data_IF_000887706223
#
_entry.id   IF_000887706223
#
_cell.length_a   1.000
_cell.length_b   1.000
_cell.length_c   1.000
_cell.angle_alpha   90.00
_cell.angle_beta   90.00
_cell.angle_gamma   90.00
#
_symmetry.space_group_name_H-M   'P 1'
#
loop_
_entity.id
_entity.type
_entity.pdbx_description
1 polymer ?
#
# COMPACT_ATOMS: atom_id res chain seq x y z
N UNK A 1 -11.37 -3.23 6.13
CA UNK A 1 -10.37 -2.84 4.86
C UNK A 1 -10.28 -1.54 5.19
N UNK A 2 -11.47 -0.42 4.35
CA UNK A 2 -11.55 0.43 3.96
C UNK A 2 -10.76 1.53 5.61
N UNK A 3 -11.08 1.13 6.70
CA UNK A 3 -10.76 1.50 7.93
C UNK A 3 -9.31 1.74 7.97
N UNK A 4 -8.53 0.54 7.39
CA UNK A 4 -7.09 0.63 7.65
C UNK A 4 -6.59 1.56 6.76
N UNK A 5 -7.18 1.82 5.53
CA UNK A 5 -6.88 2.63 4.55
C UNK A 5 -6.69 4.10 5.09
N UNK A 6 -7.58 4.73 5.44
CA UNK A 6 -7.73 5.98 6.58
C UNK A 6 -7.12 6.13 7.42
N UNK A 7 -6.48 5.15 8.31
CA UNK A 7 -5.46 4.97 9.29
C UNK A 7 -3.90 5.34 8.61
N UNK A 8 -3.86 4.71 7.61
CA UNK A 8 -2.55 4.58 6.67
C UNK A 8 -2.75 6.03 5.96
N UNK A 9 -3.38 6.56 5.63
CA UNK A 9 -3.91 8.24 5.10
C UNK A 9 -3.57 9.21 5.92
N UNK A 10 -4.18 9.11 7.25
CA UNK A 10 -4.19 9.74 8.26
C UNK A 10 -2.49 9.76 8.85
N UNK A 11 -2.00 8.67 9.18
CA UNK A 11 -0.87 9.21 9.79
C UNK A 11 0.28 9.24 8.90
N UNK A 12 -0.10 9.80 7.56
CA UNK A 12 1.07 10.07 6.55
C UNK A 12 0.85 11.24 6.18
N UNK A 13 -0.48 11.75 6.74
CA UNK A 13 -0.93 13.40 6.40
C UNK A 13 -0.67 13.80 8.20
N UNK A 14 -0.60 13.28 8.94
CA UNK A 14 -0.59 14.06 10.58
C UNK A 14 1.06 14.20 10.40
N UNK A 15 2.16 13.47 9.73
CA UNK A 15 3.32 14.08 9.87
C UNK A 15 3.45 15.43 8.87
N UNK A 16 3.02 15.10 8.00
CA UNK A 16 3.18 16.53 6.94
C UNK A 16 2.98 17.75 8.01
N UNK A 17 1.19 17.39 8.29
CA UNK A 17 0.86 18.89 9.11
C UNK A 17 1.81 18.96 10.74
N UNK A 18 2.57 17.67 10.98
CA UNK A 18 3.53 18.42 12.11
C UNK A 18 4.28 19.06 12.04
N UNK A 19 5.31 18.91 10.36
CA UNK A 19 6.19 19.36 10.50
C UNK A 19 6.36 20.53 9.53
N UNK A 20 7.02 21.57 9.18
CA UNK A 20 7.40 22.15 8.19
C UNK A 20 6.82 21.56 6.42
N UNK A 21 5.86 21.50 5.49
CA UNK A 21 5.60 21.42 4.75
C UNK A 21 6.51 21.14 3.48
N UNK A 22 7.64 22.15 3.96
CA UNK A 22 8.83 22.45 2.71
C UNK A 22 10.10 21.50 3.64
N UNK A 23 10.09 20.68 4.84
CA UNK A 23 10.22 19.68 5.16
C UNK A 23 10.38 18.67 5.59
N UNK A 24 9.62 18.07 4.78
CA UNK A 24 8.97 16.78 4.06
C UNK A 24 9.10 16.03 2.85
N UNK A 25 10.68 15.07 2.49
CA UNK A 25 10.18 14.27 1.25
C UNK A 25 9.54 14.44 0.50
N UNK A 26 8.08 13.70 0.72
CA UNK A 26 6.89 14.02 0.29
C UNK A 26 5.72 14.57 0.81
N UNK A 27 4.60 15.05 -0.01
CA UNK A 27 3.57 16.21 0.07
C UNK A 27 2.38 14.77 0.02
N UNK A 28 1.31 15.59 0.55
CA UNK A 28 -0.33 15.65 0.75
C UNK A 28 -0.61 14.77 -0.88
N UNK A 29 -0.09 14.85 -2.22
CA UNK A 29 -0.70 14.57 -2.99
C UNK A 29 0.32 13.15 -3.55
N UNK A 30 1.45 12.96 -2.75
CA UNK A 30 1.97 11.47 -2.68
C UNK A 30 1.28 10.79 -2.16
N UNK A 31 0.59 11.27 -0.71
CA UNK A 31 -0.12 10.33 0.12
C UNK A 31 -1.06 9.75 -0.77
N UNK A 32 -2.23 10.45 -1.67
CA UNK A 32 -3.44 10.23 -2.29
C UNK A 32 -2.80 9.66 -3.50
N UNK A 33 -1.86 9.31 -4.42
CA UNK A 33 -1.45 8.66 -4.87
C UNK A 33 -0.81 6.87 -4.24
N UNK A 34 -0.52 6.40 -2.98
CA UNK A 34 -0.68 5.68 -2.13
C UNK A 34 -1.54 4.96 -1.53
N UNK A 35 -2.80 5.92 -1.55
CA UNK A 35 -4.15 5.40 -1.40
C UNK A 35 -4.80 4.75 -2.63
N UNK A 36 -4.79 5.77 -3.58
CA UNK A 36 -5.14 5.19 -4.72
C UNK A 36 -4.97 4.01 -5.51
N UNK A 37 -3.77 4.17 -5.17
CA UNK A 37 -2.43 2.46 -6.01
C UNK A 37 -3.56 1.30 -4.61
N UNK A 38 -3.45 1.09 -3.21
CA UNK A 38 -4.14 0.50 -2.41
C UNK A 38 -5.31 0.02 -3.35
N UNK A 39 -6.37 1.42 -3.42
CA UNK A 39 -8.02 1.56 -3.86
C UNK A 39 -7.79 0.72 -4.99
N UNK A 40 -7.35 0.87 -5.65
CA UNK A 40 -7.28 0.09 -7.58
C UNK A 40 -6.67 -1.52 -7.19
N UNK A 41 -5.99 -1.68 -6.25
CA UNK A 41 -5.36 -3.55 -6.26
C UNK A 41 -6.23 -3.90 -5.48
N UNK A 42 -7.34 -3.19 -4.35
CA UNK A 42 -8.70 -3.70 -3.75
C UNK A 42 -9.86 -3.91 -4.90
N UNK A 43 -9.93 -2.96 -5.74
CA UNK A 43 -11.16 -3.32 -6.67
C UNK A 43 -11.16 -4.00 -7.49
N UNK A 44 -9.72 -4.16 -8.35
CA UNK A 44 -8.84 -5.35 -8.91
C UNK A 44 -9.60 -6.66 -8.49
N UNK A 45 -8.75 -6.69 -7.09
CA UNK A 45 -9.12 -8.29 -6.34
C UNK A 45 -10.53 -8.67 -6.32
N UNK A 46 -11.67 -7.62 -6.05
CA UNK A 46 -12.74 -7.58 -5.87
C UNK A 46 -13.68 -7.88 -7.41
N UNK A 47 -13.51 -7.47 -8.50
CA UNK A 47 -14.07 -7.17 -9.55
C UNK A 47 -14.28 -8.72 -10.10
N UNK A 48 -13.81 -9.55 -9.88
CA UNK A 48 -14.07 -11.05 -10.51
C UNK A 48 -13.22 -11.94 -9.56
N UNK A 49 -13.92 -13.69 -9.55
CA UNK A 49 -13.03 -14.67 -8.27
C UNK A 49 -11.30 -14.71 -9.11
N UNK A 50 -10.38 -14.50 -7.99
CA UNK A 50 -9.43 -14.61 -8.03
C UNK A 50 -8.52 -16.50 -8.07
N UNK A 51 -7.71 -16.39 -9.11
CA UNK A 51 -6.69 -17.47 -9.02
C UNK A 51 -5.19 -17.07 -7.85
N UNK A 52 -4.63 -17.86 -7.69
CA UNK A 52 -3.30 -17.70 -6.98
C UNK A 52 -2.73 -16.87 -8.02
N UNK A 53 -2.05 -17.33 -9.29
CA UNK A 53 -2.23 -16.61 -10.30
C UNK A 53 -2.01 -15.09 -10.43
N UNK A 54 -3.36 -15.11 -10.14
CA UNK A 54 -4.08 -13.84 -10.73
C UNK A 54 -4.04 -12.44 -9.48
N UNK A 55 -4.14 -13.19 -8.60
CA UNK A 55 -3.76 -12.48 -6.98
C UNK A 55 -2.52 -12.53 -7.01
N UNK A 56 -1.30 -13.03 -7.39
CA UNK A 56 0.00 -12.95 -7.38
C UNK A 56 0.22 -11.92 -8.04
N UNK A 57 -0.38 -11.72 -9.29
CA UNK A 57 0.20 -10.72 -10.40
C UNK A 57 -0.34 -9.41 -10.15
N UNK A 58 -1.39 -9.46 -9.46
CA UNK A 58 -2.03 -7.99 -8.77
C UNK A 58 -1.33 -7.49 -7.62
N UNK A 59 -0.76 -8.13 -6.77
CA UNK A 59 0.13 -8.15 -5.80
C UNK A 59 1.45 -7.69 -6.35
N UNK A 60 2.09 -8.51 -6.59
CA UNK A 60 3.57 -7.62 -7.42
C UNK A 60 3.34 -6.44 -8.14
N UNK A 61 2.21 -6.13 -9.07
CA UNK A 61 1.41 -4.96 -9.60
C UNK A 61 1.57 -3.68 -8.52
N UNK A 62 1.25 -3.93 -7.35
CA UNK A 62 0.87 -3.07 -5.88
C UNK A 62 2.10 -2.75 -5.99
N UNK A 63 2.73 -3.40 -5.54
CA UNK A 63 3.98 -3.25 -4.58
C UNK A 63 5.15 -2.88 -5.14
N UNK A 64 5.41 -2.80 -6.89
CA UNK A 64 6.37 -2.34 -7.44
C UNK A 64 6.01 -0.45 -7.96
N UNK A 65 4.59 -0.55 -7.48
CA UNK A 65 3.87 0.81 -7.99
C UNK A 65 4.38 1.62 -6.75
N UNK A 66 4.34 1.08 -5.23
CA UNK A 66 4.73 1.45 -4.14
C UNK A 66 6.09 1.57 -3.73
N UNK A 67 6.73 0.96 -4.34
CA UNK A 67 8.48 1.17 -4.67
C UNK A 67 9.05 2.25 -5.19
N UNK A 68 8.34 2.48 -6.60
CA UNK A 68 8.64 3.29 -7.28
C UNK A 68 7.86 4.55 -6.72
N UNK A 69 6.82 4.72 -6.14
CA UNK A 69 6.37 6.34 -5.21
C UNK A 69 7.32 6.27 -4.41
N UNK A 70 7.68 5.39 -3.46
CA UNK A 70 8.13 5.64 -2.23
C UNK A 70 9.87 6.24 -3.15
N UNK A 71 10.52 5.75 -3.51
CA UNK A 71 12.05 5.95 -3.99
C UNK A 71 11.50 7.27 -4.66
N UNK A 72 10.43 7.98 -5.52
CA UNK A 72 10.25 9.36 -5.87
C UNK A 72 10.03 10.56 -4.69
N UNK A 73 9.82 9.94 -3.89
CA UNK A 73 9.54 10.42 -2.13
C UNK A 73 11.09 10.56 -1.44
N UNK A 74 12.11 10.12 -2.01
CA UNK A 74 13.63 9.57 -1.29
C UNK A 74 13.12 8.63 -0.07
N UNK A 75 12.69 7.84 -0.42
CA UNK A 75 12.17 6.85 0.76
C UNK A 75 11.52 7.06 1.93
N UNK A 76 11.23 7.94 1.57
CA UNK A 76 10.47 8.54 3.36
C UNK A 76 8.88 8.58 3.63
N UNK A 77 8.30 7.90 2.20
CA UNK A 77 6.56 8.07 2.03
C UNK A 77 6.21 6.37 3.07
N UNK A 78 6.93 5.77 3.12
CA UNK A 78 6.52 4.71 3.53
C UNK A 78 7.46 4.09 4.52
N UNK A 79 7.47 4.23 6.17
CA UNK A 79 8.27 3.99 7.04
C UNK A 79 7.54 2.42 7.63
N UNK A 80 7.98 2.36 8.89
CA UNK A 80 8.08 0.92 9.38
C UNK A 80 6.15 0.69 10.14
N UNK A 81 5.43 1.79 10.57
CA UNK A 81 4.22 1.94 10.91
C UNK A 81 3.69 1.88 9.49
N UNK A 82 3.60 2.28 8.32
CA UNK A 82 2.47 2.29 7.29
C UNK A 82 3.00 1.33 6.62
N UNK A 83 4.39 0.49 6.38
CA UNK A 83 4.99 -0.76 5.94
C UNK A 83 3.68 -1.66 6.75
N UNK A 84 3.95 -1.63 8.41
CA UNK A 84 2.69 -3.01 8.91
C UNK A 84 1.65 -2.82 8.21
N UNK A 85 0.89 -1.52 8.55
CA UNK A 85 -0.50 -1.23 7.90
C UNK A 85 -0.84 -2.14 6.55
N UNK A 86 0.11 -1.61 5.27
CA UNK A 86 -0.10 -1.58 3.66
C UNK A 86 -0.17 -3.34 3.76
N UNK A 87 0.89 -3.79 4.19
CA UNK A 87 1.31 -5.32 4.36
C UNK A 87 0.00 -6.25 4.81
N UNK A 88 -0.53 -5.67 6.21
CA UNK A 88 -1.83 -6.20 6.78
C UNK A 88 -3.40 -5.85 5.77
N UNK A 89 -3.43 -5.04 5.05
CA UNK A 89 -4.37 -4.23 4.02
C UNK A 89 -4.39 -5.47 3.27
N UNK A 90 -3.13 -5.49 2.66
CA UNK A 90 -3.18 -6.35 1.23
C UNK A 90 -3.51 -8.09 1.62
N UNK A 91 -2.68 -8.40 2.60
CA UNK A 91 -3.24 -9.51 2.72
C UNK A 91 -4.84 -9.60 3.58
N UNK A 92 -5.52 -8.95 4.25
CA UNK A 92 -6.61 -8.74 4.13
C UNK A 92 -8.00 -9.12 3.06
N UNK A 93 -7.21 -8.09 1.99
CA UNK A 93 -7.89 -8.15 0.62
C UNK A 93 -7.41 -9.21 -0.12
N UNK A 94 -6.67 -10.16 -0.26
CA UNK A 94 -6.18 -11.77 -0.22
C UNK A 94 -7.15 -12.38 0.05
N UNK A 95 -7.40 -12.59 1.34
CA UNK A 95 -8.05 -13.03 2.28
C UNK A 95 -9.46 -12.98 2.21
N UNK A 96 -9.97 -11.78 1.60
CA UNK A 96 -11.32 -11.27 1.45
C UNK A 96 -11.46 -12.03 0.02
N UNK A 97 -11.13 -12.33 -0.82
CA UNK A 97 -10.74 -13.28 -2.47
C UNK A 97 -10.69 -14.65 -2.19
N UNK A 98 -11.00 -14.87 -0.70
CA UNK A 98 -10.60 -16.38 -0.56
C UNK A 98 -9.41 -17.29 -1.46
N UNK A 99 -8.14 -16.24 -1.52
CA UNK A 99 -6.95 -17.03 -1.87
C UNK A 99 -6.01 -16.94 -0.99
N UNK A 100 -5.55 -18.02 -1.24
CA UNK A 100 -4.30 -18.39 0.44
C UNK A 100 -3.50 -18.60 -0.26
N UNK A 101 -2.10 -17.67 0.90
CA UNK A 101 -0.75 -17.64 0.50
C UNK A 101 -0.04 -18.05 2.07
N UNK A 102 0.91 -18.77 1.97
CA UNK A 102 2.01 -18.77 3.35
C UNK A 102 2.72 -17.36 3.06
N UNK A 103 2.70 -17.21 4.73
CA UNK A 103 3.73 -15.99 5.00
C UNK A 103 3.58 -14.50 4.36
N UNK A 104 3.85 -13.61 4.54
CA UNK A 104 4.02 -12.29 3.85
C UNK A 104 4.48 -12.41 2.44
N UNK A 105 3.12 -12.07 1.66
CA UNK A 105 3.24 -12.04 0.22
C UNK A 105 3.77 -10.81 -0.61
N UNK A 106 3.96 -9.87 0.12
CA UNK A 106 4.74 -8.60 -0.44
C UNK A 106 6.46 -9.15 -0.14
N UNK A 107 6.74 -9.74 0.13
CA UNK A 107 8.43 -9.94 0.54
C UNK A 107 9.00 -9.94 -0.80
N UNK A 108 8.36 -11.10 -1.76
CA UNK A 108 9.29 -11.18 -3.03
C UNK A 108 9.31 -9.96 -4.26
N UNK A 109 9.04 -9.17 -3.75
CA UNK A 109 8.87 -7.45 -4.65
C UNK A 109 9.51 -6.44 -3.61
N UNK A 110 9.02 -6.16 -2.34
CA UNK A 110 8.95 -4.94 -1.48
C UNK A 110 10.41 -4.85 -1.14
N UNK A 111 10.71 -3.23 -1.26
CA UNK A 111 11.79 -2.34 -1.11
C UNK A 111 11.48 -1.71 0.45
N UNK A 112 10.73 -0.87 0.64
CA UNK A 112 10.15 -0.57 1.73
C UNK A 112 9.55 -1.58 2.85
#
# INVERSE_FOLDING_TARGET
MRNLLKVIQYDMLDFIEGDDENETDYTAKDVTLCITSLLEFMSSMESEVQTVESAKGHIEKVVLSLNSLNHQCGDCLIETEQREDICQFIQKVISAANVEFAGDVTEEWREW
#
